data_IF_574860463385
#
_entry.id   IF_574860463385
#
_cell.length_a   1.000
_cell.length_b   1.000
_cell.length_c   1.000
_cell.angle_alpha   90.00
_cell.angle_beta   90.00
_cell.angle_gamma   90.00
#
_symmetry.space_group_name_H-M   'P 1'
#
loop_
_entity.id
_entity.type
_entity.pdbx_description
1 polymer ?
#
# COMPACT_ATOMS: atom_id res chain seq x y z
N UNK A 1 24.59 12.35 -16.69
CA UNK A 1 25.14 11.60 -16.39
C UNK A 1 25.23 11.32 -14.63
N UNK A 2 25.08 10.47 -14.23
CA UNK A 2 24.79 10.84 -12.58
C UNK A 2 25.75 8.97 -12.23
N UNK A 3 26.23 9.16 -10.37
CA UNK A 3 26.45 8.04 -10.78
C UNK A 3 25.93 7.94 -9.30
N UNK A 4 24.99 7.32 -9.50
CA UNK A 4 24.12 5.86 -7.88
C UNK A 4 24.49 4.98 -7.35
N UNK A 5 24.29 4.92 -6.13
CA UNK A 5 24.76 3.28 -5.20
C UNK A 5 23.22 3.10 -4.66
N UNK A 6 22.57 1.84 -4.88
CA UNK A 6 21.73 1.03 -4.85
C UNK A 6 21.86 0.56 -3.38
N UNK A 7 20.55 1.02 -2.46
CA UNK A 7 20.15 -0.22 -1.55
C UNK A 7 20.31 -1.80 -1.89
N UNK A 8 20.59 -2.26 -0.41
CA UNK A 8 21.00 -4.04 -0.88
C UNK A 8 19.81 -4.84 -1.84
N UNK A 9 18.22 -3.85 -1.21
CA UNK A 9 17.38 -4.33 -2.03
C UNK A 9 16.63 -3.82 -3.25
N UNK A 10 17.66 -3.03 -4.05
CA UNK A 10 17.55 -2.33 -5.26
C UNK A 10 16.09 -1.53 -5.37
N UNK A 11 15.77 -1.08 -4.17
CA UNK A 11 14.56 -0.50 -3.88
C UNK A 11 14.67 0.73 -3.84
N UNK A 12 15.65 1.57 -3.64
CA UNK A 12 16.19 2.81 -3.25
C UNK A 12 18.14 2.91 -3.85
N UNK A 13 17.90 4.35 -3.68
CA UNK A 13 19.43 4.51 -4.31
C UNK A 13 19.87 5.98 -3.62
N UNK A 14 21.19 6.32 -3.55
CA UNK A 14 21.72 7.13 -3.26
C UNK A 14 22.36 8.63 -4.35
N UNK A 15 21.92 9.24 -4.65
CA UNK A 15 23.39 10.05 -5.85
C UNK A 15 24.36 10.83 -5.21
N UNK A 16 25.58 10.49 -5.95
CA UNK A 16 26.68 11.02 -5.69
C UNK A 16 26.65 12.78 -6.02
N UNK A 17 26.65 13.47 -5.37
CA UNK A 17 26.83 14.92 -5.07
C UNK A 17 28.20 15.70 -5.11
N UNK A 18 29.36 14.28 -5.33
CA UNK A 18 30.77 15.01 -4.33
C UNK A 18 31.20 15.51 -5.69
N UNK A 19 32.72 15.61 -5.57
CA UNK A 19 33.60 15.73 -6.62
C UNK A 19 33.90 15.29 -8.09
N UNK A 20 34.37 15.57 -9.13
CA UNK A 20 34.39 14.70 -10.05
C UNK A 20 35.51 13.76 -9.73
N UNK A 21 35.39 12.26 -9.40
CA UNK A 21 36.20 11.28 -9.46
C UNK A 21 36.24 10.22 -10.49
N UNK A 22 37.31 9.72 -10.87
CA UNK A 22 37.58 8.69 -12.05
C UNK A 22 36.40 7.66 -11.67
N UNK A 23 35.97 6.98 -12.49
CA UNK A 23 35.21 5.72 -12.72
C UNK A 23 34.96 4.77 -11.65
N UNK A 24 36.75 4.12 -11.94
CA UNK A 24 37.51 3.66 -10.98
C UNK A 24 37.10 3.39 -9.45
N UNK A 25 37.17 4.70 -9.05
CA UNK A 25 37.60 5.03 -7.72
C UNK A 25 35.85 5.23 -7.49
N UNK A 26 34.63 5.18 -8.01
CA UNK A 26 33.41 5.10 -8.03
C UNK A 26 32.74 4.11 -7.68
N UNK A 27 33.25 3.03 -9.13
CA UNK A 27 33.12 1.61 -8.16
C UNK A 27 33.65 1.04 -7.28
N UNK A 28 34.43 1.54 -7.14
CA UNK A 28 35.11 0.73 -5.73
C UNK A 28 34.64 1.38 -4.44
N UNK A 29 33.86 2.86 -4.42
CA UNK A 29 32.91 2.97 -3.36
C UNK A 29 31.57 2.37 -3.61
N UNK A 30 31.35 1.38 -4.75
CA UNK A 30 29.88 0.49 -4.68
C UNK A 30 29.35 1.91 -5.68
N UNK A 31 29.19 2.82 -6.59
CA UNK A 31 28.46 3.66 -7.30
C UNK A 31 28.66 3.29 -8.59
N UNK A 32 27.36 2.91 -9.54
CA UNK A 32 27.40 2.71 -10.70
C UNK A 32 27.31 4.15 -11.43
N UNK A 33 27.45 3.80 -12.61
CA UNK A 33 27.47 5.23 -13.59
C UNK A 33 26.17 5.24 -14.61
N UNK A 34 25.65 5.94 -14.56
CA UNK A 34 23.96 6.11 -15.06
C UNK A 34 23.82 7.14 -16.04
N UNK A 35 23.55 6.77 -17.37
CA UNK A 35 23.08 7.95 -18.75
C UNK A 35 21.91 9.07 -17.57
N UNK A 36 21.19 8.10 -16.94
CA UNK A 36 19.33 8.89 -16.98
C UNK A 36 19.13 7.91 -15.14
N UNK A 37 18.70 8.97 -14.65
CA UNK A 37 18.25 8.52 -12.77
C UNK A 37 17.19 7.30 -12.87
N UNK A 38 17.40 6.30 -12.74
CA UNK A 38 16.33 5.43 -12.66
C UNK A 38 15.17 6.17 -11.76
N UNK A 39 14.00 5.45 -12.53
CA UNK A 39 12.78 5.92 -12.04
C UNK A 39 12.59 4.01 -10.95
N UNK A 40 12.72 4.21 -9.43
CA UNK A 40 12.22 3.96 -8.68
C UNK A 40 10.75 3.74 -8.19
N UNK A 41 9.98 2.78 -8.85
CA UNK A 41 8.89 2.54 -8.30
C UNK A 41 8.83 2.07 -7.08
N UNK A 42 8.26 2.78 -5.97
CA UNK A 42 8.01 2.38 -4.39
C UNK A 42 7.11 1.14 -4.73
N UNK A 43 7.25 0.36 -4.01
CA UNK A 43 7.00 -1.29 -3.98
C UNK A 43 5.29 -1.06 -2.92
N UNK A 44 4.36 -1.30 -3.80
CA UNK A 44 3.16 -0.65 -2.92
C UNK A 44 3.11 -2.31 -2.31
N UNK A 45 2.97 -1.68 -0.64
CA UNK A 45 2.77 -2.96 0.04
C UNK A 45 1.28 -3.52 0.02
N UNK A 46 1.84 -5.09 -0.21
CA UNK A 46 0.49 -5.59 0.01
C UNK A 46 -0.66 -5.72 0.96
N UNK A 47 -1.70 -5.67 0.11
CA UNK A 47 -2.92 -5.25 1.35
C UNK A 47 -3.49 -6.10 2.08
N UNK A 48 -3.03 -7.60 2.57
CA UNK A 48 -2.92 -8.08 3.83
C UNK A 48 -1.27 -7.29 4.71
N UNK A 49 -0.58 -6.86 4.38
CA UNK A 49 0.13 -6.15 5.22
C UNK A 49 0.14 -4.79 5.81
N UNK A 50 -1.40 -4.54 4.95
CA UNK A 50 -2.49 -3.05 5.69
C UNK A 50 -3.15 -2.95 6.55
N UNK A 51 -3.15 -1.85 7.55
CA UNK A 51 -4.26 -1.61 8.55
C UNK A 51 -5.45 -0.95 7.98
N UNK A 52 -6.51 -1.19 8.08
CA UNK A 52 -7.52 -0.37 7.27
C UNK A 52 -8.37 1.01 8.87
N UNK A 53 -8.74 2.05 8.22
CA UNK A 53 -9.51 2.69 9.39
C UNK A 53 -11.00 2.70 9.36
N UNK A 54 -11.50 1.69 10.29
CA UNK A 54 -13.02 1.66 9.50
C UNK A 54 -13.78 2.74 9.54
N UNK A 55 -13.47 3.89 10.23
CA UNK A 55 -14.16 5.30 9.68
C UNK A 55 -14.23 5.48 8.30
N UNK A 56 -12.90 5.64 7.95
CA UNK A 56 -12.55 6.04 6.40
C UNK A 56 -13.76 5.02 5.37
N UNK A 57 -12.83 3.36 6.01
CA UNK A 57 -14.01 2.21 5.12
C UNK A 57 -15.20 2.92 4.97
N UNK A 58 -16.08 2.85 5.73
CA UNK A 58 -17.33 3.18 5.96
C UNK A 58 -18.02 4.17 5.78
N UNK A 59 -17.24 5.18 5.88
CA UNK A 59 -17.35 6.42 5.15
C UNK A 59 -17.40 5.94 3.52
N UNK A 60 -16.25 5.97 3.14
CA UNK A 60 -16.63 5.19 1.44
C UNK A 60 -17.37 4.26 0.97
N UNK A 61 -17.77 3.61 1.83
CA UNK A 61 -18.58 2.80 1.25
C UNK A 61 -19.76 3.33 1.50
N UNK A 62 -20.44 4.65 2.36
CA UNK A 62 -22.00 5.19 2.65
C UNK A 62 -21.40 6.36 1.27
N UNK A 63 -20.86 6.49 1.01
CA UNK A 63 -20.61 7.57 -0.40
C UNK A 63 -20.67 6.84 -1.62
N UNK A 64 -20.71 6.10 -1.56
CA UNK A 64 -20.81 5.05 -2.75
C UNK A 64 -22.72 4.60 -2.74
N UNK A 65 -23.07 4.53 -1.36
CA UNK A 65 -24.21 3.56 -1.57
C UNK A 65 -24.53 2.63 -1.36
N UNK A 66 -23.55 1.31 -1.23
CA UNK A 66 -23.12 0.66 -0.68
C UNK A 66 -23.34 -0.44 0.45
N UNK A 67 -23.08 1.02 1.52
CA UNK A 67 -23.20 0.27 2.94
C UNK A 67 -24.33 -0.66 3.64
N UNK A 68 -25.66 0.29 3.33
CA UNK A 68 -26.62 -0.59 3.84
C UNK A 68 -26.53 -2.14 3.01
N UNK A 69 -26.46 -2.05 1.68
CA UNK A 69 -26.38 -3.07 1.35
C UNK A 69 -25.47 -4.11 1.68
N UNK A 70 -24.24 -4.03 2.05
CA UNK A 70 -23.04 -4.89 2.58
C UNK A 70 -23.84 -5.23 3.54
N UNK A 71 -23.94 -4.32 4.55
CA UNK A 71 -24.60 -4.79 6.34
C UNK A 71 -25.51 -5.84 6.07
N UNK A 72 -26.19 -5.89 5.16
CA UNK A 72 -27.81 -6.42 4.93
C UNK A 72 -27.04 -8.02 4.71
N UNK A 73 -25.97 -8.39 3.99
CA UNK A 73 -25.48 -9.46 3.59
C UNK A 73 -24.65 -10.07 4.72
N UNK A 74 -24.32 -9.50 6.10
CA UNK A 74 -23.48 -9.49 6.68
C UNK A 74 -23.94 -10.56 7.66
N UNK A 75 -23.70 -11.61 8.70
CA UNK A 75 -23.65 -11.63 9.74
C UNK A 75 -23.77 -11.55 11.11
N UNK A 76 -24.82 -11.89 11.84
CA UNK A 76 -24.65 -10.96 13.13
C UNK A 76 -23.11 -10.83 13.85
N UNK A 77 -21.90 -11.82 13.88
CA UNK A 77 -21.00 -11.85 14.49
C UNK A 77 -19.71 -10.88 13.07
N UNK A 78 -20.38 -10.66 12.42
CA UNK A 78 -19.57 -9.35 11.30
C UNK A 78 -20.04 -8.02 11.00
N UNK A 79 -21.65 -7.46 11.61
CA UNK A 79 -22.15 -6.82 12.27
C UNK A 79 -21.12 -5.92 13.67
N UNK A 80 -21.17 -7.13 14.41
CA UNK A 80 -20.74 -6.91 15.61
C UNK A 80 -19.09 -6.07 15.78
N UNK A 81 -18.31 -6.87 14.74
CA UNK A 81 -16.87 -6.93 14.60
C UNK A 81 -17.23 -5.30 13.95
N UNK A 82 -17.92 -4.76 12.69
CA UNK A 82 -18.00 -3.93 12.36
C UNK A 82 -18.48 -2.42 13.32
N UNK A 83 -19.40 -2.92 14.29
CA UNK A 83 -19.50 -2.31 15.42
C UNK A 83 -18.27 -2.47 16.62
N UNK A 84 -17.82 -2.98 17.01
CA UNK A 84 -16.27 -2.69 17.89
C UNK A 84 -15.63 -2.43 17.44
N UNK A 85 -14.75 -3.36 16.35
CA UNK A 85 -13.20 -3.03 15.74
C UNK A 85 -12.92 -1.48 15.76
N UNK A 86 -11.73 -0.70 15.98
CA UNK A 86 -11.48 1.04 15.59
C UNK A 86 -10.65 0.61 13.76
N UNK A 87 -10.15 -0.93 13.77
CA UNK A 87 -8.97 -0.97 12.93
C UNK A 87 -9.27 -2.28 12.35
N UNK A 88 -9.01 -2.41 11.19
CA UNK A 88 -9.08 -3.26 10.39
C UNK A 88 -8.26 -4.05 9.53
N UNK A 89 -7.77 -5.41 9.00
CA UNK A 89 -6.64 -5.97 8.39
C UNK A 89 -7.40 -7.09 7.77
N UNK A 90 -6.77 -7.39 6.56
CA UNK A 90 -7.51 -8.61 5.90
C UNK A 90 -6.99 -9.92 6.34
N UNK A 91 -5.52 -9.82 7.08
CA UNK A 91 -5.60 -11.01 7.91
C UNK A 91 -7.02 -11.47 9.14
N UNK A 92 -7.43 -10.39 9.35
CA UNK A 92 -8.87 -10.74 10.22
C UNK A 92 -9.91 -11.42 9.11
N UNK A 93 -10.58 -12.93 10.05
CA UNK A 93 -11.08 -13.55 9.14
C UNK A 93 -12.75 -12.71 8.87
N UNK A 94 -13.02 -11.64 9.89
CA UNK A 94 -14.86 -11.31 9.61
C UNK A 94 -14.55 -10.53 8.47
N UNK A 95 -13.56 -9.61 8.34
CA UNK A 95 -13.16 -8.12 7.30
C UNK A 95 -12.44 -9.06 6.35
N UNK A 96 -12.07 -10.10 6.50
CA UNK A 96 -11.76 -10.81 4.92
C UNK A 96 -13.05 -11.26 4.59
N UNK A 97 -14.24 -11.83 4.84
CA UNK A 97 -15.15 -12.16 4.39
C UNK A 97 -16.20 -10.80 3.84
N UNK A 98 -16.24 -10.09 4.85
CA UNK A 98 -17.02 -8.63 4.18
C UNK A 98 -15.75 -7.98 2.87
N UNK A 99 -14.35 -8.12 3.08
CA UNK A 99 -13.98 -7.76 1.68
C UNK A 99 -14.11 -8.75 0.31
N UNK A 100 -14.30 -10.04 0.52
CA UNK A 100 -14.91 -10.75 -0.25
C UNK A 100 -15.93 -10.60 -1.10
N UNK A 101 -16.87 -9.87 -0.08
CA UNK A 101 -18.12 -9.15 -0.90
C UNK A 101 -18.19 -7.46 -1.41
N UNK A 102 -16.94 -6.62 -0.46
CA UNK A 102 -17.07 -5.53 -1.42
C UNK A 102 -16.41 -5.95 -2.99
N UNK A 103 -15.45 -6.92 -2.75
CA UNK A 103 -14.64 -6.90 -3.99
C UNK A 103 -16.03 -7.46 -4.88
N UNK A 104 -16.81 -7.98 -5.47
CA UNK A 104 -17.93 -8.51 -6.00
C UNK A 104 -18.77 -6.98 -6.40
N UNK A 105 -19.23 -6.26 -6.05
CA UNK A 105 -19.67 -5.15 -6.17
C UNK A 105 -18.92 -3.73 -6.56
N UNK A 106 -17.81 -3.88 -5.91
CA UNK A 106 -17.01 -2.61 -6.57
C UNK A 106 -15.90 -2.89 -7.03
N UNK A 107 -15.39 -2.18 -8.39
CA UNK A 107 -14.59 -2.74 -9.37
C UNK A 107 -13.43 -1.86 -8.89
N UNK A 108 -11.79 -2.34 -8.52
CA UNK A 108 -11.23 -1.57 -7.90
C UNK A 108 -11.34 -1.37 -6.46
N UNK A 109 -12.00 -2.56 -5.48
CA UNK A 109 -11.82 -2.02 -4.31
C UNK A 109 -10.32 -2.14 -3.22
N UNK A 110 -9.15 -2.46 -3.78
CA UNK A 110 -7.80 -2.48 -3.66
C UNK A 110 -7.90 -1.22 -3.58
N UNK A 111 -8.15 -0.18 -4.56
CA UNK A 111 -7.36 1.00 -4.44
C UNK A 111 -8.24 2.22 -3.57
N UNK A 112 -9.66 1.92 -3.05
CA UNK A 112 -10.25 2.41 -2.56
C UNK A 112 -9.60 1.63 -0.90
N UNK A 113 -9.89 0.93 -0.71
CA UNK A 113 -8.74 0.48 0.53
C UNK A 113 -7.70 1.32 0.75
N UNK A 114 -6.89 0.95 -0.28
CA UNK A 114 -5.54 2.08 -0.16
C UNK A 114 -6.24 3.40 0.25
N UNK A 115 -6.96 4.03 0.15
CA UNK A 115 -7.23 5.02 0.44
C UNK A 115 -7.40 5.65 1.76
N UNK A 116 -8.18 4.28 2.81
CA UNK A 116 -8.22 4.11 3.94
C UNK A 116 -7.28 3.64 4.81
N UNK A 117 -5.99 3.01 4.53
CA UNK A 117 -5.03 3.09 5.91
C UNK A 117 -4.95 4.13 6.80
N UNK A 118 -4.60 3.54 7.32
CA UNK A 118 -4.10 4.31 8.60
C UNK A 118 -2.59 4.48 8.57
N UNK A 119 -2.55 5.87 8.34
CA UNK A 119 -0.96 6.36 8.19
C UNK A 119 -0.16 6.76 9.70
#
# INVERSE_FOLDING_TARGET
MHYIKWNEAQTSYEIWHGPSIGVAAMTAMGYVRVETLPVVTPETPPLDSLVFSKYQVAKKLMELGLWENIKSGLSDEQRDFLYLAQDFSLADPNFAAIYSQLKSQIPDVEELLRECVLS
#
